data_IF_590186143616
#
_entry.id   IF_590186143616
#
_cell.length_a   1.000
_cell.length_b   1.000
_cell.length_c   1.000
_cell.angle_alpha   90.00
_cell.angle_beta   90.00
_cell.angle_gamma   90.00
#
_symmetry.space_group_name_H-M   'P 1'
#
loop_
_entity.id
_entity.type
_entity.pdbx_description
1 polymer ?
#
# COMPACT_ATOMS: atom_id res chain seq x y z
N UNK A 1 15.95 -35.23 -11.17
CA UNK A 1 14.59 -34.74 -10.56
C UNK A 1 14.98 -34.15 -9.30
N UNK A 2 15.96 -33.10 -9.74
CA UNK A 2 16.30 -31.78 -8.51
C UNK A 2 14.72 -31.04 -8.58
N UNK A 3 14.03 -31.58 -7.11
CA UNK A 3 12.71 -30.67 -6.46
C UNK A 3 14.07 -29.28 -6.08
N UNK A 4 13.75 -28.19 -6.88
CA UNK A 4 14.44 -27.46 -6.91
C UNK A 4 13.19 -26.95 -5.57
N UNK A 5 13.65 -26.35 -4.16
CA UNK A 5 12.53 -25.96 -3.21
C UNK A 5 12.25 -24.41 -4.28
N UNK A 6 10.68 -24.63 -4.62
CA UNK A 6 9.92 -23.39 -5.27
C UNK A 6 10.24 -22.15 -4.34
N UNK A 7 10.44 -21.05 -4.56
CA UNK A 7 10.63 -20.03 -3.32
C UNK A 7 9.53 -19.62 -3.50
N UNK A 8 8.95 -19.85 -2.39
CA UNK A 8 7.73 -19.69 -1.73
C UNK A 8 7.83 -17.71 -1.36
N UNK A 9 7.30 -17.41 -2.36
CA UNK A 9 7.59 -15.98 -1.78
C UNK A 9 6.94 -15.26 -1.00
N UNK A 10 7.72 -14.98 0.14
CA UNK A 10 7.33 -14.30 1.30
C UNK A 10 5.83 -13.62 0.55
N UNK A 11 4.47 -13.27 1.72
CA UNK A 11 3.08 -12.82 1.23
C UNK A 11 3.83 -11.32 0.26
N UNK A 12 3.38 -11.08 -0.91
CA UNK A 12 3.53 -10.04 -2.02
C UNK A 12 3.31 -8.37 -1.04
N UNK A 13 4.14 -7.83 -0.77
CA UNK A 13 4.25 -7.10 0.21
C UNK A 13 3.28 -5.89 -0.80
N UNK A 14 3.57 -5.94 -1.84
CA UNK A 14 2.61 -5.16 -2.81
C UNK A 14 2.05 -6.00 -4.00
N UNK A 15 0.78 -5.95 -4.06
CA UNK A 15 0.07 -6.57 -5.20
C UNK A 15 -0.87 -5.21 -5.92
N UNK A 16 -0.96 -5.57 -7.39
CA UNK A 16 -2.12 -4.93 -7.94
C UNK A 16 -3.13 -5.98 -8.43
N UNK A 17 -4.01 -5.17 -8.46
CA UNK A 17 -5.31 -5.97 -8.16
C UNK A 17 -6.07 -5.39 -9.99
N UNK A 18 -6.99 -6.95 -10.72
CA UNK A 18 -7.83 -6.75 -12.22
C UNK A 18 -8.04 -4.78 -12.42
N UNK A 19 -8.91 -4.45 -10.91
CA UNK A 19 -9.46 -3.08 -11.67
C UNK A 19 -8.44 -2.04 -11.30
N UNK A 20 -6.89 -2.44 -11.39
CA UNK A 20 -5.67 -0.95 -10.71
C UNK A 20 -5.96 -0.46 -9.65
N UNK A 21 -6.57 -1.57 -8.39
CA UNK A 21 -6.12 -1.60 -7.49
C UNK A 21 -4.82 -1.74 -6.42
N UNK A 22 -4.05 -1.17 -5.88
CA UNK A 22 -2.95 -1.66 -4.98
C UNK A 22 -3.32 -2.08 -3.61
N UNK A 23 -2.86 -2.94 -3.29
CA UNK A 23 -3.30 -4.17 -2.08
C UNK A 23 -1.34 -3.81 -1.38
N UNK A 24 -1.10 -3.23 -0.36
CA UNK A 24 0.25 -3.34 0.46
C UNK A 24 -0.10 -4.26 1.86
N UNK A 25 0.79 -4.72 1.84
CA UNK A 25 1.12 -5.87 2.82
C UNK A 25 2.07 -5.05 4.08
N UNK A 26 1.78 -4.91 5.11
CA UNK A 26 2.87 -4.85 5.93
C UNK A 26 3.56 -5.67 6.64
N UNK A 27 5.00 -6.40 6.27
CA UNK A 27 5.37 -7.38 7.19
C UNK A 27 5.39 -7.57 8.59
N UNK A 28 5.46 -6.29 9.17
CA UNK A 28 6.18 -6.68 10.53
C UNK A 28 4.40 -6.58 11.26
N UNK A 29 3.39 -5.88 11.17
CA UNK A 29 2.18 -5.63 11.46
C UNK A 29 0.84 -6.53 10.89
N UNK A 30 1.31 -7.24 9.61
CA UNK A 30 0.07 -7.62 9.13
C UNK A 30 -1.04 -6.84 8.83
N UNK A 31 -0.90 -5.93 9.05
CA UNK A 31 -1.52 -4.61 8.32
C UNK A 31 -2.41 -4.33 6.66
N UNK A 32 -2.73 -4.25 6.09
CA UNK A 32 -3.24 -4.40 4.57
C UNK A 32 -3.70 -2.51 4.33
N UNK A 33 -3.30 -2.03 3.59
CA UNK A 33 -3.75 -0.86 2.61
C UNK A 33 -4.17 -0.73 1.31
N UNK A 34 -5.06 -0.34 0.85
CA UNK A 34 -5.80 -0.61 -0.23
C UNK A 34 -5.95 0.71 -1.05
N UNK A 35 -5.33 0.75 -2.00
CA UNK A 35 -5.38 2.03 -2.59
C UNK A 35 -5.88 1.69 -4.00
N UNK A 36 -7.19 2.48 -4.17
CA UNK A 36 -8.22 2.39 -5.25
C UNK A 36 -7.92 3.83 -6.52
N UNK A 37 -7.29 2.76 -7.32
CA UNK A 37 -7.16 3.98 -8.90
C UNK A 37 -8.09 4.85 -8.73
N UNK A 38 -7.79 6.06 -8.97
CA UNK A 38 -8.68 7.30 -9.12
C UNK A 38 -9.24 7.88 -8.16
N UNK A 39 -8.97 7.12 -6.70
CA UNK A 39 -9.21 8.09 -5.46
C UNK A 39 -8.30 9.07 -4.95
N UNK A 40 -6.95 8.58 -5.77
CA UNK A 40 -5.99 10.00 -4.77
C UNK A 40 -6.42 11.57 -5.54
N UNK A 41 -7.02 11.25 -6.37
CA UNK A 41 -7.16 12.82 -7.02
C UNK A 41 -8.46 13.56 -6.13
N UNK A 42 -8.93 13.02 -5.16
CA UNK A 42 -10.03 13.85 -3.99
C UNK A 42 -8.94 14.69 -3.11
N UNK A 43 -8.10 15.26 -3.10
CA UNK A 43 -8.12 16.69 -1.94
C UNK A 43 -9.61 16.39 -1.34
N UNK A 44 -9.26 15.95 0.28
CA UNK A 44 -10.39 16.61 1.07
C UNK A 44 -10.18 18.34 1.11
N UNK A 45 -11.34 18.78 0.81
CA UNK A 45 -11.53 20.37 0.37
C UNK A 45 -11.10 21.07 2.10
N UNK A 46 -10.23 20.37 2.85
CA UNK A 46 -9.38 20.50 3.86
C UNK A 46 -8.34 21.98 3.34
N UNK A 47 -8.31 23.08 3.59
CA UNK A 47 -7.26 23.89 3.95
C UNK A 47 -6.61 23.71 5.49
N UNK A 48 -5.47 23.32 5.22
CA UNK A 48 -4.30 23.11 6.17
C UNK A 48 -4.08 24.66 6.56
N UNK A 49 -4.03 24.84 7.98
CA UNK A 49 -3.65 25.70 8.29
C UNK A 49 -1.93 26.03 7.79
N UNK A 50 -1.68 27.42 8.01
CA UNK A 50 0.36 27.45 7.50
C UNK A 50 0.40 26.92 9.34
N UNK A 51 1.62 26.29 8.63
CA UNK A 51 2.55 25.74 9.61
C UNK A 51 3.07 26.35 10.58
N UNK A 52 2.90 25.77 11.95
CA UNK A 52 3.41 27.11 13.17
C UNK A 52 4.71 26.21 13.71
N UNK A 53 5.47 26.99 14.18
CA UNK A 53 7.16 26.46 14.89
C UNK A 53 6.43 25.76 16.29
N UNK A 54 7.21 24.33 16.69
CA UNK A 54 6.96 23.53 17.71
C UNK A 54 8.06 23.80 18.81
N UNK A 55 7.26 24.64 19.81
CA UNK A 55 8.28 24.87 21.27
C UNK A 55 8.77 23.93 21.58
#
# INVERSE_FOLDING_TARGET
MTDTPQYVREPEFISELADGTVKQLNPFSGTEVWTVAGRGNRPLGVTLPDPVALD
#
